data_IF_283357088071
#
_entry.id   IF_283357088071
#
_cell.length_a   1.000
_cell.length_b   1.000
_cell.length_c   1.000
_cell.angle_alpha   90.00
_cell.angle_beta   90.00
_cell.angle_gamma   90.00
#
_symmetry.space_group_name_H-M   'P 1'
#
loop_
_entity.id
_entity.type
_entity.pdbx_description
1 polymer ?
#
# COMPACT_ATOMS: atom_id res chain seq x y z
N UNK A 1 7.62 -1.00 13.31
CA UNK A 1 7.75 -0.15 13.53
C UNK A 1 6.94 0.97 12.28
N UNK A 2 5.52 1.49 12.19
CA UNK A 2 5.28 1.71 11.25
C UNK A 2 5.56 3.36 10.93
N UNK A 3 5.78 3.55 9.54
CA UNK A 3 6.31 4.94 9.29
C UNK A 3 5.74 6.03 9.86
N UNK A 4 4.57 6.08 10.22
CA UNK A 4 3.58 7.19 11.23
C UNK A 4 4.54 7.19 12.81
N UNK A 5 5.00 5.73 13.27
CA UNK A 5 5.41 5.88 14.51
C UNK A 5 7.06 6.55 14.68
N UNK A 6 7.55 6.34 13.72
CA UNK A 6 8.93 7.60 13.29
C UNK A 6 8.68 9.10 12.92
N UNK A 7 7.60 9.24 12.29
CA UNK A 7 7.45 10.30 12.15
C UNK A 7 6.57 11.15 13.43
N UNK A 8 5.92 10.71 14.14
CA UNK A 8 5.21 10.87 15.54
C UNK A 8 6.45 11.17 16.41
N UNK A 9 7.68 10.85 16.18
CA UNK A 9 8.96 11.54 17.33
C UNK A 9 9.17 12.68 16.20
N UNK A 10 9.54 13.14 15.71
CA UNK A 10 10.11 14.36 14.71
C UNK A 10 8.78 15.19 14.90
N UNK A 11 7.76 14.89 14.33
CA UNK A 11 6.68 16.11 14.37
C UNK A 11 5.68 16.08 15.23
N UNK A 12 5.36 17.42 15.62
CA UNK A 12 4.16 17.29 16.19
C UNK A 12 2.95 18.55 15.93
N UNK A 13 2.26 18.58 16.43
CA UNK A 13 0.92 19.25 15.99
C UNK A 13 1.70 20.81 15.09
N UNK A 14 3.02 21.56 16.01
CA UNK A 14 2.86 22.85 16.00
C UNK A 14 4.17 22.66 14.38
N UNK A 15 4.36 20.94 14.02
CA UNK A 15 5.07 20.85 12.62
C UNK A 15 4.40 19.50 12.21
N UNK A 16 3.76 20.15 11.34
CA UNK A 16 2.77 18.37 10.89
C UNK A 16 3.78 17.82 9.87
N UNK A 17 3.44 16.67 9.38
CA UNK A 17 4.23 15.80 8.67
C UNK A 17 4.04 16.27 7.13
N UNK A 18 4.97 16.65 6.34
CA UNK A 18 5.17 17.54 4.92
C UNK A 18 4.47 16.19 4.16
N UNK A 19 3.36 14.79 4.05
CA UNK A 19 2.57 14.52 3.58
C UNK A 19 2.88 14.46 1.65
N UNK A 20 2.72 15.96 1.06
CA UNK A 20 3.41 15.97 -0.32
C UNK A 20 4.33 15.66 -0.60
N UNK A 21 5.23 16.04 0.20
CA UNK A 21 6.92 15.89 -0.13
C UNK A 21 7.36 14.69 0.30
N UNK A 22 6.89 14.26 1.34
CA UNK A 22 6.97 12.06 1.50
C UNK A 22 6.09 11.50 0.28
N UNK A 23 5.48 11.50 -0.42
CA UNK A 23 4.64 10.84 -1.55
C UNK A 23 5.83 10.51 -2.56
N UNK A 24 5.74 9.11 -3.24
CA UNK A 24 6.62 8.43 -4.05
C UNK A 24 5.65 9.56 -5.17
N UNK A 25 6.65 9.90 -5.93
CA UNK A 25 6.49 10.88 -7.52
C UNK A 25 5.94 9.92 -8.38
N UNK A 26 5.80 8.67 -8.28
CA UNK A 26 5.69 7.26 -9.21
C UNK A 26 4.46 7.16 -8.98
N UNK A 27 3.75 7.30 -7.73
CA UNK A 27 2.28 7.26 -8.18
C UNK A 27 1.11 7.60 -8.72
N UNK A 28 0.83 8.73 -8.45
CA UNK A 28 0.01 9.25 -9.46
C UNK A 28 0.22 8.65 -10.81
N UNK A 29 1.30 8.65 -11.60
CA UNK A 29 1.52 8.50 -13.04
C UNK A 29 1.00 6.57 -13.15
N UNK A 30 2.05 6.01 -12.12
CA UNK A 30 1.77 4.38 -11.95
C UNK A 30 0.07 4.08 -12.21
N UNK A 31 0.12 4.64 -11.30
CA UNK A 31 -2.09 4.10 -10.63
C UNK A 31 -2.98 4.41 -12.17
N UNK A 32 -2.84 5.82 -13.14
CA UNK A 32 -3.61 6.36 -14.18
C UNK A 32 -2.99 5.07 -15.24
N UNK A 33 -1.84 5.03 -15.19
CA UNK A 33 -1.58 3.44 -15.88
C UNK A 33 -2.19 2.72 -16.04
N UNK A 34 -1.94 1.98 -14.83
CA UNK A 34 -2.76 0.94 -14.17
C UNK A 34 -4.51 0.78 -14.61
N UNK A 35 -5.28 1.95 -14.65
CA UNK A 35 -6.30 2.10 -14.76
C UNK A 35 -6.64 2.50 -15.70
N UNK A 36 -5.98 3.35 -16.69
CA UNK A 36 -6.04 3.09 -18.66
C UNK A 36 -6.20 1.43 -18.74
N UNK A 37 -4.70 0.70 -18.57
CA UNK A 37 -5.16 -1.06 -19.01
C UNK A 37 -6.44 -1.95 -17.81
N UNK A 38 -7.24 -1.29 -17.16
CA UNK A 38 -8.38 -1.54 -17.00
C UNK A 38 -8.21 -2.28 -15.85
N UNK A 39 -6.95 -2.38 -14.66
CA UNK A 39 -6.86 -2.96 -13.78
C UNK A 39 -7.38 -2.05 -12.53
N UNK A 40 -7.88 -3.08 -11.85
CA UNK A 40 -8.47 -2.31 -10.47
C UNK A 40 -7.77 -2.10 -9.45
N UNK A 41 -7.35 -1.28 -8.74
CA UNK A 41 -6.76 -0.60 -7.57
C UNK A 41 -7.16 -0.42 -6.49
N UNK A 42 -6.93 -0.94 -5.27
CA UNK A 42 -7.21 0.00 -4.27
C UNK A 42 -5.82 -0.64 -3.04
N UNK A 43 -6.25 0.77 -2.52
CA UNK A 43 -5.52 1.20 -1.23
C UNK A 43 -5.61 0.20 0.36
N UNK A 44 -5.36 -0.85 0.63
CA UNK A 44 -5.45 -1.45 2.09
C UNK A 44 -4.20 -1.49 2.96
N UNK A 45 -4.63 0.15 4.42
CA UNK A 45 -3.48 0.54 4.62
C UNK A 45 -3.67 0.30 6.39
N UNK A 46 -2.67 0.32 7.19
CA UNK A 46 -2.88 -0.04 8.94
C UNK A 46 -3.16 1.73 9.45
N UNK A 47 -3.61 2.67 8.41
CA UNK A 47 -3.39 3.94 9.28
C UNK A 47 -5.00 3.78 9.23
N UNK A 48 -5.32 5.49 9.99
CA UNK A 48 -6.76 5.32 10.31
C UNK A 48 -7.33 5.77 8.67
N UNK A 49 -8.59 6.03 8.91
CA UNK A 49 -9.82 6.32 7.82
C UNK A 49 -8.96 7.84 7.02
N UNK A 50 -9.31 8.69 8.47
CA UNK A 50 -8.78 10.10 7.99
C UNK A 50 -7.25 10.37 7.10
N UNK A 51 -6.69 9.53 7.25
CA UNK A 51 -5.26 10.11 7.08
C UNK A 51 -5.34 9.05 5.88
N UNK A 52 -5.83 7.88 4.93
CA UNK A 52 -5.80 7.25 3.99
C UNK A 52 -6.65 8.28 2.79
N UNK A 53 -7.91 8.93 3.41
CA UNK A 53 -8.65 10.02 2.70
C UNK A 53 -7.64 11.22 2.34
N UNK A 54 -7.30 11.19 3.27
CA UNK A 54 -6.10 12.97 3.02
C UNK A 54 -5.36 12.58 2.17
N UNK A 55 -4.29 11.08 2.21
CA UNK A 55 -3.25 11.32 1.57
C UNK A 55 -3.86 10.67 -0.41
N UNK A 56 -4.97 10.07 -0.03
CA UNK A 56 -5.52 10.03 -2.00
C UNK A 56 -5.74 11.34 -2.59
N UNK A 57 -5.89 12.34 -1.92
CA UNK A 57 -6.23 13.56 -2.43
C UNK A 57 -4.75 14.07 -2.60
N UNK A 58 -4.27 14.10 -1.50
CA UNK A 58 -2.67 14.81 -2.07
C UNK A 58 -2.38 13.96 -3.19
N UNK A 59 -2.13 12.82 -3.17
CA UNK A 59 -1.61 12.06 -4.30
C UNK A 59 -2.49 12.35 -5.87
N UNK A 60 -3.75 12.76 -5.74
CA UNK A 60 -4.37 13.04 -7.12
C UNK A 60 -4.99 11.76 -7.68
N UNK A 61 -4.98 10.91 -6.76
CA UNK A 61 -5.05 9.55 -7.07
C UNK A 61 -6.98 8.75 -7.22
N UNK A 62 -7.66 9.59 -6.77
CA UNK A 62 -9.33 9.80 -6.28
C UNK A 62 -9.96 8.86 -7.15
N UNK A 63 -9.39 9.84 -8.46
CA UNK A 63 -10.74 9.25 -9.70
C UNK A 63 -9.85 8.00 -10.23
N UNK A 64 -8.78 7.31 -9.77
CA UNK A 64 -8.56 6.13 -10.40
C UNK A 64 -8.20 5.21 -9.43
N UNK A 65 -9.22 5.58 -8.25
CA UNK A 65 -9.27 3.99 -7.09
C UNK A 65 -10.53 3.59 -7.01
N UNK A 66 -10.55 2.41 -7.05
CA UNK A 66 -11.53 1.59 -6.84
C UNK A 66 -12.13 1.62 -5.63
N UNK A 67 -11.12 1.08 -4.32
CA UNK A 67 -11.77 0.47 -3.07
C UNK A 67 -10.48 1.47 -2.73
N UNK A 68 -10.76 1.89 -1.24
CA UNK A 68 -9.99 1.79 0.37
C UNK A 68 -10.31 1.26 1.51
N UNK A 69 -9.72 0.71 2.50
CA UNK A 69 -10.10 0.26 3.50
C UNK A 69 -8.60 0.52 4.49
N UNK A 70 -9.09 0.45 5.67
CA UNK A 70 -8.29 1.19 7.10
C UNK A 70 -8.05 -0.22 7.40
N UNK A 71 -7.32 -0.82 8.30
CA UNK A 71 -7.03 -1.49 9.01
C UNK A 71 -7.82 -2.26 10.44
N UNK A 72 -7.85 -0.44 10.61
CA UNK A 72 -9.17 -0.23 12.28
C UNK A 72 -10.49 -0.50 11.54
N UNK A 73 -10.57 -1.10 10.30
CA UNK A 73 -12.10 -1.41 10.14
C UNK A 73 -12.33 -3.16 9.44
N UNK A 74 -11.07 -3.51 9.99
CA UNK A 74 -10.67 -4.58 10.13
C UNK A 74 -10.54 -5.67 11.68
N UNK A 75 -11.07 -6.90 11.85
CA UNK A 75 -10.91 -7.26 13.24
C UNK A 75 -9.98 -7.69 13.64
N UNK A 76 -8.81 -7.86 12.85
CA UNK A 76 -7.48 -8.00 12.91
C UNK A 76 -6.59 -7.37 12.14
N UNK A 77 -5.71 -6.83 12.46
CA UNK A 77 -4.33 -6.06 11.66
C UNK A 77 -3.23 -7.20 10.76
N UNK A 78 -2.90 -6.74 10.36
CA UNK A 78 -1.25 -7.38 9.60
C UNK A 78 -0.42 -8.10 10.99
N UNK A 79 0.01 -8.92 10.64
CA UNK A 79 -0.08 -10.01 9.94
C UNK A 79 -1.16 -10.86 9.82
N UNK A 80 -2.31 -10.66 9.92
CA UNK A 80 -3.84 -11.37 9.21
C UNK A 80 -4.52 -10.97 8.13
N UNK A 81 -4.72 -11.67 7.26
CA UNK A 81 -5.10 -11.38 5.75
C UNK A 81 -6.30 -10.80 5.52
N UNK A 82 -6.97 -10.20 6.59
CA UNK A 82 -8.79 -9.87 6.31
C UNK A 82 -8.77 -8.44 5.54
N UNK A 83 -7.22 -7.53 5.94
CA UNK A 83 -7.67 -6.33 5.02
C UNK A 83 -7.51 -6.76 3.57
N UNK A 84 -6.66 -7.31 2.70
CA UNK A 84 -6.26 -7.54 1.43
C UNK A 84 -7.55 -8.79 1.18
N UNK A 85 -7.95 -9.94 1.97
CA UNK A 85 -9.63 -10.14 1.48
C UNK A 85 -10.58 -9.88 1.51
N UNK A 86 -10.63 -8.63 2.19
CA UNK A 86 -11.85 -7.81 1.83
C UNK A 86 -11.70 -6.79 0.89
N UNK A 87 -10.23 -6.33 0.48
CA UNK A 87 -10.05 -5.54 -0.60
C UNK A 87 -11.04 -6.01 -1.80
N UNK A 88 -9.64 -7.51 -1.82
CA UNK A 88 -10.28 -8.42 -2.91
C UNK A 88 -11.87 -8.86 -3.24
N UNK A 89 -12.46 -9.02 -2.32
CA UNK A 89 -13.93 -9.13 -1.71
C UNK A 89 -14.56 -7.75 -2.84
N UNK A 90 -14.75 -6.94 -2.21
CA UNK A 90 -14.96 -5.53 -2.93
C UNK A 90 -15.14 -5.31 -4.18
N UNK A 91 -13.52 -5.64 -5.01
CA UNK A 91 -13.04 -5.57 -5.68
C UNK A 91 -13.40 -6.44 -6.85
N UNK A 92 -14.25 -7.23 -6.31
CA UNK A 92 -15.07 -8.80 -7.13
C UNK A 92 -14.01 -9.34 -7.75
N UNK A 93 -12.31 -9.50 -7.41
CA UNK A 93 -11.49 -10.87 -7.76
C UNK A 93 -11.37 -11.86 -6.75
N UNK A 94 -10.42 -12.70 -7.37
CA UNK A 94 -9.71 -13.95 -6.96
C UNK A 94 -8.62 -13.54 -6.37
N UNK A 95 -7.77 -14.16 -5.20
CA UNK A 95 -6.74 -13.88 -4.85
C UNK A 95 -5.73 -13.89 -5.50
N UNK A 96 -5.56 -15.52 -6.79
CA UNK A 96 -4.90 -15.98 -7.55
C UNK A 96 -4.59 -14.12 -8.71
N UNK A 97 -5.55 -13.42 -8.74
CA UNK A 97 -5.86 -12.37 -9.56
C UNK A 97 -4.94 -10.96 -9.23
N UNK A 98 -4.65 -10.74 -7.89
CA UNK A 98 -3.88 -9.88 -7.51
C UNK A 98 -2.60 -10.00 -6.92
N UNK A 99 -2.07 -8.73 -7.32
CA UNK A 99 -0.93 -8.15 -6.90
C UNK A 99 -1.38 -6.96 -5.77
N UNK A 100 -0.31 -7.51 -4.26
CA UNK A 100 0.02 -7.01 -3.65
C UNK A 100 1.42 -6.36 -3.67
N UNK A 101 1.18 -4.98 -3.39
CA UNK A 101 2.67 -4.17 -3.17
C UNK A 101 2.54 -3.40 -2.09
N UNK A 102 4.01 -4.05 -1.06
CA UNK A 102 4.09 -4.04 0.57
C UNK A 102 5.45 -3.32 0.13
N UNK A 103 5.74 -2.60 1.54
CA UNK A 103 7.44 -2.81 1.98
C UNK A 103 7.38 -3.16 3.02
N UNK A 104 6.59 -3.08 4.42
CA UNK A 104 6.55 -4.28 5.38
C UNK A 104 6.97 -5.41 5.80
N UNK A 105 7.54 -5.90 6.52
CA UNK A 105 7.18 -7.54 7.18
C UNK A 105 5.99 -8.03 7.01
N UNK A 106 5.37 -7.49 7.78
CA UNK A 106 3.96 -7.72 8.23
C UNK A 106 2.82 -7.60 7.40
N UNK A 107 2.90 -6.66 6.48
CA UNK A 107 2.43 -6.42 5.13
C UNK A 107 2.39 -7.43 4.43
N UNK A 108 4.05 -7.85 3.81
CA UNK A 108 4.04 -8.86 2.88
C UNK A 108 3.75 -10.49 3.64
N UNK A 109 3.93 -10.58 4.73
CA UNK A 109 3.37 -11.81 5.16
C UNK A 109 1.49 -11.87 5.21
N UNK A 110 1.23 -10.56 5.44
CA UNK A 110 -0.80 -10.81 4.86
C UNK A 110 -0.81 -10.96 3.39
N UNK A 111 -0.03 -10.11 2.82
CA UNK A 111 -0.62 -10.51 1.44
C UNK A 111 0.08 -12.08 1.21
N UNK A 112 0.88 -13.16 1.35
CA UNK A 112 1.09 -14.09 1.09
C UNK A 112 0.34 -15.08 1.60
N UNK A 113 -0.53 -14.52 3.27
CA UNK A 113 -1.51 -15.47 3.45
C UNK A 113 -3.17 -15.29 3.07
N UNK A 114 -3.01 -14.00 2.10
CA UNK A 114 -4.45 -13.96 1.19
C UNK A 114 -4.59 -14.82 0.23
N UNK A 115 -3.09 -15.46 -0.44
CA UNK A 115 -3.23 -16.24 -1.75
C UNK A 115 -2.68 -15.31 -2.76
N UNK A 116 -2.45 -13.88 -2.66
CA UNK A 116 -1.86 -13.06 -3.75
C UNK A 116 -1.00 -13.35 -3.81
N UNK A 117 -0.07 -12.80 -4.85
CA UNK A 117 1.39 -12.78 -5.33
C UNK A 117 1.58 -11.28 -5.11
N UNK A 118 2.82 -10.96 -3.96
CA UNK A 118 3.48 -10.32 -3.50
C UNK A 118 4.73 -9.61 -3.75
N UNK A 119 4.85 -8.37 -4.64
CA UNK A 119 6.05 -7.63 -4.99
C UNK A 119 6.19 -6.79 -3.38
N UNK A 120 7.65 -6.73 -3.07
CA UNK A 120 7.96 -6.15 -1.85
C UNK A 120 8.83 -4.79 -2.75
N UNK A 121 8.37 -3.06 -2.48
CA UNK A 121 8.97 -2.24 -2.62
C UNK A 121 9.93 -1.90 -1.66
N UNK A 122 11.30 -2.08 -2.44
CA UNK A 122 12.62 -1.70 -1.63
C UNK A 122 11.94 -0.67 -0.63
N UNK A 123 12.53 -0.36 0.49
CA UNK A 123 13.05 1.10 1.46
C UNK A 123 13.70 1.64 0.94
N UNK A 124 13.48 2.92 1.72
CA UNK A 124 14.85 4.08 1.46
C UNK A 124 15.95 3.56 1.84
N UNK A 125 16.93 4.27 0.99
CA UNK A 125 18.53 3.82 1.77
C UNK A 125 18.26 4.30 3.09
N UNK A 126 19.35 2.95 3.82
CA UNK A 126 19.76 3.18 5.17
C UNK A 126 18.24 2.64 6.07
N UNK A 127 16.94 1.93 5.50
CA UNK A 127 16.05 1.33 6.55
C UNK A 127 16.27 -0.60 5.58
N UNK A 128 16.33 -1.14 6.91
CA UNK A 128 16.89 -2.16 6.26
C UNK A 128 15.39 -3.23 6.92
N UNK A 129 14.69 -4.03 6.17
CA UNK A 129 13.61 -4.66 6.49
C UNK A 129 13.56 -5.97 5.84
N UNK A 130 13.06 -6.72 6.53
CA UNK A 130 13.17 -8.39 5.95
C UNK A 130 12.19 -8.74 4.95
N UNK A 131 12.29 -8.60 3.74
CA UNK A 131 11.54 -8.66 2.32
C UNK A 131 11.63 -10.17 2.03
N UNK A 132 12.34 -10.89 2.67
CA UNK A 132 12.46 -12.46 1.78
C UNK A 132 11.47 -13.05 1.47
N UNK A 133 9.97 -13.24 2.36
CA UNK A 133 8.81 -13.66 1.91
C UNK A 133 8.53 -13.25 0.63
N UNK A 134 8.62 -11.82 0.44
CA UNK A 134 7.71 -11.37 -0.99
C UNK A 134 8.01 -12.35 -2.50
N UNK A 135 7.73 -12.54 -3.04
CA UNK A 135 7.57 -12.93 -4.91
C UNK A 135 8.68 -12.48 -5.31
N UNK A 136 9.04 -11.48 -5.09
CA UNK A 136 9.65 -10.38 -5.67
C UNK A 136 10.05 -9.21 -5.32
N UNK A 137 11.51 -8.40 -5.25
CA UNK A 137 11.54 -7.65 -4.48
C UNK A 137 11.56 -6.31 -5.89
N UNK A 138 11.07 -5.14 -6.03
CA UNK A 138 10.94 -4.39 -7.00
C UNK A 138 11.75 -2.88 -6.36
N UNK A 139 11.92 -1.98 -7.49
CA UNK A 139 13.10 -0.78 -6.45
C UNK A 139 12.43 0.42 -6.85
N UNK A 140 11.48 0.63 -7.98
CA UNK A 140 10.54 1.33 -8.59
C UNK A 140 8.77 0.74 -8.47
N UNK A 141 7.81 1.81 -8.47
CA UNK A 141 6.81 1.81 -8.21
C UNK A 141 6.21 1.34 -10.04
N UNK A 142 6.98 1.58 -11.13
CA UNK A 142 6.86 1.77 -12.42
C UNK A 142 7.59 -0.17 -12.58
N UNK A 143 8.24 -0.28 -11.61
CA UNK A 143 8.16 -2.20 -12.42
C UNK A 143 6.90 -3.02 -12.24
N UNK A 144 6.03 -2.17 -11.31
CA UNK A 144 4.70 -3.16 -11.42
C UNK A 144 3.86 -3.11 -12.80
N UNK A 145 4.20 -2.40 -13.49
CA UNK A 145 3.60 -2.24 -14.59
C UNK A 145 4.26 -3.02 -16.08
N UNK A 146 5.32 -3.80 -15.51
CA UNK A 146 6.00 -4.99 -16.29
C UNK A 146 5.55 -6.25 -15.29
N UNK A 147 5.06 -6.33 -14.21
CA UNK A 147 5.16 -7.04 -13.55
C UNK A 147 3.58 -8.06 -13.71
N UNK A 148 2.60 -7.26 -14.47
CA UNK A 148 1.40 -7.55 -15.07
C UNK A 148 1.42 -7.94 -16.18
#
# INVERSE_FOLDING_TARGET
MCIRDRYKQVYSPDHPVPYAELLNEQTEPVMRELHERGVKCAIASSSYRELIDELVEIAGIADVLDYTISGHECSAFKPDPEIYLRAMEALGVEPAECLVIEDSPLGIEAGKRSGARVLALRPHEGVNLDQSRADAVIDNLTDILAAL
#
